data_IF_710634939472
#
_entry.id   IF_710634939472
#
_cell.length_a   1.000
_cell.length_b   1.000
_cell.length_c   1.000
_cell.angle_alpha   90.00
_cell.angle_beta   90.00
_cell.angle_gamma   90.00
#
_symmetry.space_group_name_H-M   'P 1'
#
loop_
_entity.id
_entity.type
_entity.pdbx_description
1 polymer ?
#
# COMPACT_ATOMS: atom_id res chain seq x y z
N UNK A 1 -12.34 3.27 -17.53
CA UNK A 1 -11.02 2.76 -17.82
C UNK A 1 -10.26 4.17 -17.99
N UNK A 2 -10.56 4.33 -19.55
CA UNK A 2 -9.48 5.69 -19.79
C UNK A 2 -9.53 7.31 -18.93
N UNK A 3 -10.43 7.40 -18.01
CA UNK A 3 -10.04 7.82 -17.01
C UNK A 3 -9.78 7.66 -15.79
N UNK A 4 -9.18 6.56 -15.39
CA UNK A 4 -8.17 6.21 -14.52
C UNK A 4 -6.96 6.27 -14.87
N UNK A 5 -6.22 6.03 -16.35
CA UNK A 5 -5.00 5.86 -17.20
C UNK A 5 -4.55 8.00 -17.26
N UNK A 6 -5.97 8.87 -17.50
CA UNK A 6 -5.62 9.74 -17.47
C UNK A 6 -6.04 10.65 -16.21
N UNK A 7 -6.41 9.96 -14.98
CA UNK A 7 -6.21 11.12 -13.85
C UNK A 7 -4.48 10.08 -13.74
N UNK A 8 -3.64 9.03 -13.56
CA UNK A 8 -2.24 8.78 -13.05
C UNK A 8 -1.68 9.62 -13.98
N UNK A 9 -2.21 9.71 -15.24
CA UNK A 9 -0.92 10.87 -15.95
C UNK A 9 -0.78 12.09 -15.72
N UNK A 10 -2.26 12.52 -15.19
CA UNK A 10 -2.04 14.04 -14.08
C UNK A 10 -1.49 14.24 -13.80
N UNK A 11 -1.98 13.08 -12.50
CA UNK A 11 -0.53 12.96 -11.16
C UNK A 11 0.46 12.88 -11.48
N UNK A 12 1.13 11.85 -12.07
CA UNK A 12 2.35 12.23 -12.53
C UNK A 12 2.91 13.21 -13.44
N UNK A 13 2.46 13.82 -13.81
CA UNK A 13 2.67 15.40 -14.72
C UNK A 13 2.63 16.24 -13.19
N UNK A 14 1.52 16.82 -12.27
CA UNK A 14 1.58 17.02 -11.09
C UNK A 14 2.61 17.17 -10.27
N UNK A 15 3.09 15.46 -9.89
CA UNK A 15 4.28 15.61 -9.05
C UNK A 15 5.49 15.58 -9.75
N UNK A 16 5.42 15.73 -11.19
CA UNK A 16 6.83 16.05 -11.48
C UNK A 16 7.04 17.46 -11.38
N UNK A 17 6.10 18.62 -11.91
CA UNK A 17 5.69 19.88 -11.65
C UNK A 17 6.31 20.03 -10.55
N UNK A 18 5.95 19.38 -9.82
CA UNK A 18 6.29 19.86 -8.07
C UNK A 18 7.48 19.92 -7.53
N UNK A 19 7.96 18.49 -8.57
CA UNK A 19 9.53 18.38 -8.48
C UNK A 19 10.87 19.43 -9.29
N UNK A 20 10.33 19.55 -9.87
CA UNK A 20 10.94 20.58 -10.70
C UNK A 20 10.68 22.55 -10.12
N UNK A 21 10.04 21.88 -9.28
CA UNK A 21 9.57 23.95 -8.46
C UNK A 21 10.25 23.90 -7.36
N UNK A 22 10.48 22.63 -6.73
CA UNK A 22 10.03 22.40 -5.02
C UNK A 22 11.36 21.69 -4.41
N UNK A 23 11.54 21.13 -5.27
CA UNK A 23 12.55 19.96 -5.32
C UNK A 23 11.75 18.21 -4.71
N UNK A 24 12.47 17.43 -4.43
CA UNK A 24 12.60 16.15 -4.11
C UNK A 24 11.82 16.02 -2.73
N UNK A 25 12.21 16.53 -1.67
CA UNK A 25 12.08 16.52 -0.21
C UNK A 25 11.07 17.20 0.14
N UNK A 26 10.32 18.67 0.08
CA UNK A 26 9.27 19.33 0.39
C UNK A 26 8.23 18.19 -0.54
N UNK A 27 8.41 17.57 -1.60
CA UNK A 27 7.37 17.18 -2.73
C UNK A 27 7.10 15.85 -1.72
N UNK A 28 7.81 14.96 -1.79
CA UNK A 28 7.55 13.45 -0.82
C UNK A 28 7.37 13.56 0.58
N UNK A 29 7.41 14.67 0.83
CA UNK A 29 6.69 14.74 2.55
C UNK A 29 5.48 15.19 2.07
N UNK A 30 4.86 16.27 1.34
CA UNK A 30 3.56 16.73 0.82
C UNK A 30 2.49 14.78 0.39
N UNK A 31 3.41 14.07 -0.29
CA UNK A 31 2.90 13.15 -1.07
C UNK A 31 2.38 11.70 -0.04
N UNK A 32 3.65 11.79 0.76
CA UNK A 32 3.87 10.96 1.86
C UNK A 32 2.33 10.72 2.60
N UNK A 33 2.35 12.66 3.30
CA UNK A 33 1.65 12.87 3.85
C UNK A 33 0.15 12.96 3.58
N UNK A 34 -0.16 13.16 2.22
CA UNK A 34 -1.29 12.81 1.39
C UNK A 34 -1.85 11.46 1.47
N UNK A 35 -1.06 10.78 0.84
CA UNK A 35 -1.21 9.29 0.93
C UNK A 35 -1.47 8.79 2.38
N UNK A 36 -0.74 8.90 3.31
CA UNK A 36 -1.15 8.14 4.64
C UNK A 36 -2.56 8.66 4.85
N UNK A 37 -2.69 10.28 5.00
CA UNK A 37 -4.70 10.59 5.50
C UNK A 37 -5.42 10.07 4.17
N UNK A 38 -5.25 9.66 3.41
CA UNK A 38 -6.09 9.60 2.10
C UNK A 38 -6.46 7.96 2.98
N UNK A 39 -5.26 7.09 2.79
CA UNK A 39 -5.59 5.75 3.12
C UNK A 39 -5.70 5.44 4.33
N UNK A 40 -5.97 6.45 5.49
CA UNK A 40 -6.67 6.11 6.86
C UNK A 40 -8.08 6.78 6.88
N UNK A 41 -8.34 7.55 5.49
CA UNK A 41 -10.11 8.08 5.61
C UNK A 41 -10.63 6.64 4.80
N UNK A 42 -9.59 6.11 3.18
CA UNK A 42 -10.38 5.08 2.74
C UNK A 42 -10.47 3.68 4.03
N UNK A 43 -9.44 3.19 4.99
CA UNK A 43 -9.22 2.70 5.86
C UNK A 43 -10.68 2.45 6.68
N UNK A 44 -10.86 3.55 7.25
CA UNK A 44 -12.06 3.90 8.27
C UNK A 44 -13.12 3.60 6.95
N UNK A 45 -13.47 4.00 6.29
CA UNK A 45 -14.57 3.71 5.21
C UNK A 45 -15.01 2.48 5.32
N UNK A 46 -14.04 1.98 4.77
CA UNK A 46 -14.11 0.08 5.19
C UNK A 46 -14.44 -0.24 6.00
N UNK A 47 -13.85 0.10 7.02
CA UNK A 47 -13.95 -0.15 8.08
C UNK A 47 -15.77 0.00 8.58
N UNK A 48 -15.95 0.92 9.27
CA UNK A 48 -17.80 0.81 8.66
C UNK A 48 -18.73 0.14 7.98
N UNK A 49 -18.04 0.18 6.24
CA UNK A 49 -18.54 -0.77 5.72
C UNK A 49 -19.09 -2.25 5.82
N UNK A 50 -17.89 -2.59 6.81
CA UNK A 50 -17.69 -3.85 7.51
C UNK A 50 -18.64 -4.04 8.79
N UNK A 51 -18.75 -3.03 9.18
CA UNK A 51 -19.07 -2.90 10.58
C UNK A 51 -20.99 -3.35 10.25
N UNK A 52 -20.88 -2.59 9.36
CA UNK A 52 -22.51 -2.88 8.03
C UNK A 52 -23.27 -3.94 7.97
N UNK A 53 -21.94 -4.66 7.43
CA UNK A 53 -22.14 -5.80 6.16
C UNK A 53 -21.47 -7.10 6.09
N UNK A 54 -20.61 -6.90 7.11
CA UNK A 54 -19.77 -7.64 7.75
C UNK A 54 -18.79 -8.62 6.36
N UNK A 55 -18.82 -7.93 5.18
CA UNK A 55 -17.92 -8.67 4.14
C UNK A 55 -16.46 -8.92 4.15
N UNK A 56 -15.94 -9.95 3.91
CA UNK A 56 -14.57 -10.25 4.03
C UNK A 56 -13.59 -9.18 2.85
N UNK A 57 -13.95 -9.02 1.39
CA UNK A 57 -13.76 -7.31 1.01
C UNK A 57 -13.69 -6.42 1.52
N UNK A 58 -14.29 -6.08 2.52
CA UNK A 58 -13.88 -5.00 3.23
C UNK A 58 -13.16 -4.83 4.46
N UNK A 59 -13.05 -5.81 5.50
CA UNK A 59 -11.98 -6.32 5.91
C UNK A 59 -10.82 -6.30 5.15
N UNK A 60 -10.43 -6.90 3.81
CA UNK A 60 -9.43 -6.98 3.02
C UNK A 60 -8.84 -5.76 2.79
N UNK A 61 -9.76 -4.57 2.50
CA UNK A 61 -9.20 -2.81 2.29
C UNK A 61 -9.29 -2.11 3.39
N UNK A 62 -9.43 -2.66 4.74
CA UNK A 62 -9.73 -1.97 5.52
C UNK A 62 -8.05 -2.72 5.86
N UNK A 63 -7.52 -3.47 6.30
CA UNK A 63 -6.03 -3.79 6.47
C UNK A 63 -4.93 -3.66 5.42
N UNK A 64 -5.28 -3.64 4.17
CA UNK A 64 -4.33 -3.20 2.99
C UNK A 64 -4.31 -2.22 2.78
N UNK A 65 -5.30 -0.75 3.03
CA UNK A 65 -5.19 0.26 2.70
C UNK A 65 -4.82 1.46 4.34
N UNK A 66 -5.14 0.43 5.50
CA UNK A 66 -4.38 0.41 6.98
C UNK A 66 -3.10 0.78 7.11
N UNK A 67 -2.78 -0.39 6.51
CA UNK A 67 -0.88 -1.30 6.19
C UNK A 67 -0.51 0.33 5.75
N UNK A 68 -1.01 0.48 4.20
CA UNK A 68 -0.65 1.67 3.12
C UNK A 68 -0.38 3.32 4.41
N UNK A 69 -1.67 3.08 4.91
CA UNK A 69 -1.17 4.29 5.99
C UNK A 69 -0.08 4.49 6.92
N UNK A 70 0.00 3.43 7.23
CA UNK A 70 1.00 3.38 8.49
C UNK A 70 2.08 3.11 7.53
N UNK A 71 2.21 2.52 6.21
CA UNK A 71 3.66 3.06 5.62
C UNK A 71 3.99 4.01 4.97
N UNK A 72 2.96 4.72 4.52
CA UNK A 72 3.51 5.69 4.19
C UNK A 72 3.67 7.18 5.35
N UNK A 73 2.56 7.22 6.62
CA UNK A 73 2.86 7.63 7.61
C UNK A 73 4.36 7.55 8.88
N UNK A 74 5.05 6.19 8.43
CA UNK A 74 6.26 6.22 8.56
C UNK A 74 7.30 7.01 8.11
N UNK A 75 7.37 7.24 6.84
CA UNK A 75 8.17 7.77 6.14
C UNK A 75 7.79 9.05 5.64
N UNK A 76 6.73 9.22 6.30
CA UNK A 76 6.37 11.31 6.63
C UNK A 76 7.12 11.77 7.68
N UNK A 77 6.66 10.82 9.07
CA UNK A 77 7.09 10.94 9.89
C UNK A 77 8.84 11.33 10.24
N UNK A 78 9.65 10.10 9.07
CA UNK A 78 10.56 9.81 9.40
C UNK A 78 11.17 11.28 8.55
N UNK A 79 10.75 11.69 7.49
CA UNK A 79 11.30 12.88 6.28
C UNK A 79 11.01 14.07 7.78
N UNK A 80 10.21 14.37 8.32
CA UNK A 80 9.47 15.52 8.91
C UNK A 80 10.42 15.72 10.44
N UNK A 81 10.78 14.78 10.84
CA UNK A 81 12.13 14.66 12.23
C UNK A 81 13.43 15.04 11.74
N UNK A 82 13.65 15.10 10.71
CA UNK A 82 14.90 15.00 10.23
C UNK A 82 15.72 13.91 9.81
N UNK A 83 14.86 12.71 9.58
CA UNK A 83 15.25 11.57 8.90
C UNK A 83 16.24 10.46 10.55
N UNK A 84 15.94 10.39 11.23
CA UNK A 84 16.71 9.65 12.23
C UNK A 84 17.00 8.42 11.88
N UNK A 85 18.52 8.43 12.39
CA UNK A 85 19.10 6.61 12.43
C UNK A 85 18.36 5.83 12.48
N UNK A 86 17.52 5.65 13.53
CA UNK A 86 16.54 4.39 14.44
C UNK A 86 15.74 3.93 13.77
N UNK A 87 15.08 5.12 12.71
CA UNK A 87 14.13 4.73 11.81
C UNK A 87 14.13 4.27 10.74
N UNK A 88 15.16 4.38 10.61
CA UNK A 88 15.75 4.28 8.83
C UNK A 88 15.67 2.50 8.79
N UNK A 89 16.12 1.78 9.94
CA UNK A 89 16.59 0.15 10.01
C UNK A 89 15.17 -0.58 10.91
N UNK A 90 14.62 0.57 11.60
CA UNK A 90 14.13 -0.33 12.58
C UNK A 90 12.71 -1.54 12.18
N UNK A 91 13.27 -2.91 13.09
CA UNK A 91 12.26 -3.97 12.95
C UNK A 91 10.63 -3.60 12.86
N UNK A 92 10.52 -2.51 13.39
CA UNK A 92 9.15 -2.32 13.30
C UNK A 92 8.27 -2.32 12.28
N UNK A 93 8.96 -1.87 10.98
CA UNK A 93 9.09 -2.07 9.40
C UNK A 93 7.98 -3.10 9.11
N UNK A 94 8.58 -4.16 9.36
CA UNK A 94 7.92 -5.33 9.15
C UNK A 94 6.51 -5.94 9.53
N UNK A 95 6.53 -5.60 11.01
CA UNK A 95 4.71 -5.37 11.62
C UNK A 95 3.73 -4.54 10.81
N UNK A 96 4.55 -3.02 10.36
CA UNK A 96 4.01 -2.30 9.30
C UNK A 96 3.79 -3.28 7.98
N UNK A 97 4.62 -3.63 7.36
CA UNK A 97 4.26 -4.16 5.83
C UNK A 97 3.59 -5.88 6.08
N UNK A 98 3.48 -6.25 7.22
CA UNK A 98 2.47 -7.47 7.30
C UNK A 98 1.14 -7.09 6.96
N UNK A 99 0.93 -5.79 7.58
CA UNK A 99 -0.72 -5.54 6.65
C UNK A 99 -1.10 -5.38 5.19
N UNK A 100 -0.29 -4.75 5.08
CA UNK A 100 -0.27 -4.95 3.04
C UNK A 100 -0.06 -6.24 2.84
N UNK A 101 0.56 -6.97 2.99
CA UNK A 101 0.54 -8.75 2.61
C UNK A 101 -0.85 -9.33 3.18
N UNK A 102 -1.33 -9.22 4.55
CA UNK A 102 -2.47 -9.86 4.62
C UNK A 102 -3.58 -9.58 3.82
N UNK A 103 -3.58 -7.90 3.88
CA UNK A 103 -5.31 -7.30 3.08
C UNK A 103 -4.83 -7.79 1.83
N UNK A 104 -3.59 -8.04 1.24
CA UNK A 104 -3.49 -8.72 -0.46
C UNK A 104 -4.06 -10.19 -0.28
N UNK A 105 -3.74 -10.89 0.72
CA UNK A 105 -4.36 -12.12 0.54
C UNK A 105 -5.81 -12.43 0.72
N UNK A 106 -6.32 -11.91 1.66
CA UNK A 106 -7.70 -11.54 1.94
C UNK A 106 -8.44 -11.60 0.85
N UNK A 107 -7.54 -10.53 -0.12
CA UNK A 107 -8.03 -10.09 -1.68
C UNK A 107 -8.14 -11.25 -2.50
N UNK A 108 -6.83 -11.95 -2.53
CA UNK A 108 -6.76 -12.78 -3.47
C UNK A 108 -7.72 -14.23 -2.70
N UNK A 109 -7.82 -14.13 -1.49
CA UNK A 109 -8.99 -15.46 -1.34
C UNK A 109 -10.20 -14.83 -1.77
N UNK A 110 -10.80 -13.60 -2.25
CA UNK A 110 -11.99 -13.79 -2.57
C UNK A 110 -12.11 -13.28 -4.04
N UNK A 111 -10.56 -13.16 -4.60
CA UNK A 111 -11.19 -12.88 -6.08
C UNK A 111 -11.32 -14.63 -7.07
N UNK A 112 -10.30 -15.22 -6.02
CA UNK A 112 -10.26 -16.30 -6.64
C UNK A 112 -11.68 -17.28 -6.48
N UNK A 113 -12.66 -16.87 -6.04
CA UNK A 113 -14.18 -16.68 -6.62
C UNK A 113 -14.92 -16.70 -7.35
N UNK A 114 -14.30 -15.22 -7.73
CA UNK A 114 -14.58 -15.06 -8.98
C UNK A 114 -14.61 -15.53 -10.26
N UNK A 115 -13.41 -16.40 -10.35
CA UNK A 115 -12.67 -17.33 -11.00
C UNK A 115 -13.46 -18.70 -11.45
N UNK A 116 -14.15 -19.31 -10.26
CA UNK A 116 -14.49 -20.61 -10.01
C UNK A 116 -13.41 -21.35 -9.06
N UNK A 117 -12.77 -20.76 -8.92
CA UNK A 117 -11.23 -21.56 -7.98
C UNK A 117 -11.94 -21.62 -6.65
N UNK A 118 -12.00 -22.95 -6.00
CA UNK A 118 -11.94 -23.06 -4.32
C UNK A 118 -10.37 -23.66 -3.63
N UNK A 119 -11.04 -23.23 -2.27
CA UNK A 119 -9.66 -24.18 -1.12
C UNK A 119 -8.33 -22.90 -1.18
N UNK A 120 -7.30 -23.13 -1.40
CA UNK A 120 -5.90 -22.21 -0.96
C UNK A 120 -5.41 -21.87 -2.73
N UNK A 121 -6.49 -21.82 -3.53
CA UNK A 121 -5.78 -21.49 -4.49
C UNK A 121 -5.26 -19.68 -4.65
N UNK A 122 -6.02 -19.27 -3.73
CA UNK A 122 -5.04 -17.75 -3.48
C UNK A 122 -3.62 -17.39 -2.65
N UNK A 123 -2.91 -18.85 -2.62
CA UNK A 123 -1.79 -18.53 -2.20
C UNK A 123 -1.19 -18.58 -3.52
N UNK A 124 -1.68 -18.85 -4.61
CA UNK A 124 -0.36 -18.91 -6.29
C UNK A 124 0.57 -17.65 -6.34
N UNK A 125 -0.80 -16.50 -6.32
CA UNK A 125 0.30 -14.95 -6.90
C UNK A 125 0.98 -14.82 -5.74
N UNK A 126 0.49 -14.92 -4.20
CA UNK A 126 1.49 -15.11 -3.30
C UNK A 126 2.30 -15.49 -3.47
N UNK A 127 2.61 -17.10 -3.35
CA UNK A 127 3.98 -18.07 -3.99
C UNK A 127 4.52 -17.40 -5.10
N UNK A 128 4.02 -17.10 -6.18
CA UNK A 128 4.22 -16.32 -6.94
C UNK A 128 5.50 -15.04 -6.49
N UNK A 129 4.95 -14.25 -6.26
CA UNK A 129 5.29 -12.96 -5.64
C UNK A 129 6.80 -12.85 -4.94
N UNK A 130 6.12 -14.00 -3.70
CA UNK A 130 7.11 -14.39 -2.79
C UNK A 130 8.92 -14.94 -3.73
N UNK A 131 8.27 -15.58 -4.61
CA UNK A 131 9.23 -16.48 -5.50
C UNK A 131 10.04 -15.83 -6.52
N UNK A 132 9.23 -14.76 -7.44
CA UNK A 132 9.74 -13.69 -7.99
C UNK A 132 11.03 -12.58 -7.37
N UNK A 133 10.30 -12.14 -6.24
CA UNK A 133 10.86 -11.16 -5.37
C UNK A 133 12.19 -11.94 -4.95
N UNK A 134 12.42 -13.22 -4.52
CA UNK A 134 13.43 -14.01 -4.32
C UNK A 134 14.47 -14.36 -5.53
N UNK A 135 13.90 -14.50 -6.73
CA UNK A 135 14.99 -15.15 -7.67
C UNK A 135 15.32 -13.10 -8.45
N UNK A 136 14.89 -12.13 -8.30
CA UNK A 136 15.32 -10.95 -8.66
C UNK A 136 16.36 -10.55 -7.57
N UNK A 137 16.36 -10.88 -6.08
CA UNK A 137 17.15 -10.92 -5.27
C UNK A 137 18.72 -11.38 -5.33
N UNK A 138 18.21 -12.58 -5.51
CA UNK A 138 19.26 -13.88 -6.10
C UNK A 138 20.49 -13.02 -7.16
N UNK A 139 20.11 -12.31 -8.26
CA UNK A 139 20.04 -12.36 -9.29
C UNK A 139 20.90 -10.84 -9.35
N UNK A 140 20.25 -9.72 -8.45
CA UNK A 140 20.95 -8.62 -8.38
C UNK A 140 21.64 -8.26 -7.06
N UNK A 141 22.22 -8.85 -6.03
CA UNK A 141 22.72 -9.38 -5.10
C UNK A 141 23.52 -10.20 -5.10
#
# INVERSE_FOLDING_TARGET
MKQAIFLIFLTVLALEAGFLLLGYVPVANIVYGAIALMAVMIAATFLWLWFERTTPLAIGMVVSWFGMACLAGWWWVYNLTGSPDWAHQNPGMFGVLALPIVGSVLHFAVIQRSFGYHGMHFLWPLAGAVGLSIAVYVVVV
#
